data_IF_232342960528
#
_entry.id   IF_232342960528
#
_cell.length_a   1.000
_cell.length_b   1.000
_cell.length_c   1.000
_cell.angle_alpha   90.00
_cell.angle_beta   90.00
_cell.angle_gamma   90.00
#
_symmetry.space_group_name_H-M   'P 1'
#
loop_
_entity.id
_entity.type
_entity.pdbx_description
1 polymer ?
#
# COMPACT_ATOMS: atom_id res chain seq x y z
N UNK A 1 -20.07 -8.87 6.26
CA UNK A 1 -20.34 -7.32 7.06
C UNK A 1 -20.21 -6.12 6.17
N UNK A 2 -19.27 -6.04 5.47
CA UNK A 2 -18.99 -4.86 4.58
C UNK A 2 -19.63 -4.49 3.54
N UNK A 3 -20.78 -5.40 3.52
CA UNK A 3 -21.86 -5.11 2.43
C UNK A 3 -23.09 -4.44 2.75
N UNK A 4 -22.75 -4.73 3.99
CA UNK A 4 -24.38 -3.61 4.80
C UNK A 4 -24.32 -2.38 5.35
N UNK A 5 -22.72 -2.10 5.81
CA UNK A 5 -22.30 -0.83 5.99
C UNK A 5 -22.55 0.05 4.58
N UNK A 6 -21.73 -0.58 3.67
CA UNK A 6 -22.01 0.21 2.55
C UNK A 6 -23.34 0.28 2.02
N UNK A 7 -24.24 -0.31 2.41
CA UNK A 7 -26.08 -0.37 1.56
C UNK A 7 -26.16 0.67 2.85
N UNK A 8 -26.07 0.85 4.09
CA UNK A 8 -26.48 1.79 5.19
C UNK A 8 -25.95 3.17 4.52
N UNK A 9 -24.43 3.19 4.37
CA UNK A 9 -23.92 4.00 3.98
C UNK A 9 -24.91 4.90 2.59
N UNK A 10 -25.04 4.17 1.55
CA UNK A 10 -25.80 4.57 0.30
C UNK A 10 -27.02 5.27 0.79
N UNK A 11 -27.81 4.21 1.46
CA UNK A 11 -29.31 4.58 1.83
C UNK A 11 -29.25 5.89 2.41
N UNK A 12 -28.60 6.30 3.46
CA UNK A 12 -28.14 7.57 4.33
C UNK A 12 -27.86 8.80 3.33
N UNK A 13 -26.94 8.52 2.67
CA UNK A 13 -25.97 9.49 1.67
C UNK A 13 -27.48 9.89 1.18
N UNK A 14 -28.09 8.91 0.20
CA UNK A 14 -29.58 9.14 -0.80
C UNK A 14 -30.56 10.09 0.22
N UNK A 15 -30.80 9.65 1.45
CA UNK A 15 -31.79 10.04 1.79
C UNK A 15 -31.34 11.65 2.33
N UNK A 16 -30.29 11.45 2.66
CA UNK A 16 -30.23 13.05 3.17
C UNK A 16 -29.98 14.31 1.25
N UNK A 17 -29.56 13.52 0.59
CA UNK A 17 -29.12 14.57 -0.82
C UNK A 17 -30.74 14.40 -1.30
N UNK A 18 -31.59 13.97 -1.17
CA UNK A 18 -33.27 13.81 -0.92
C UNK A 18 -33.72 14.94 -0.06
N UNK A 19 -33.66 14.88 0.68
CA UNK A 19 -33.98 15.82 2.05
C UNK A 19 -33.54 17.29 1.49
N UNK A 20 -31.77 17.51 1.50
CA UNK A 20 -30.94 18.68 1.46
C UNK A 20 -31.69 19.00 -0.48
N UNK A 21 -32.04 18.37 -0.92
CA UNK A 21 -32.80 18.90 -3.07
C UNK A 21 -33.72 19.22 -2.28
N UNK A 22 -35.03 18.55 -1.40
CA UNK A 22 -36.03 18.71 -1.57
C UNK A 22 -36.02 20.43 -0.72
N UNK A 23 -35.18 20.98 0.03
CA UNK A 23 -35.60 21.84 1.05
C UNK A 23 -34.55 23.16 -0.14
N UNK A 24 -33.90 22.75 -1.27
CA UNK A 24 -32.97 23.30 -1.84
C UNK A 24 -33.82 23.76 -3.57
N UNK A 25 -34.80 23.16 -3.19
CA UNK A 25 -35.87 23.35 -4.57
C UNK A 25 -37.60 23.54 -4.04
N UNK A 26 -37.77 24.72 -4.70
CA UNK A 26 -39.35 24.88 -4.37
C UNK A 26 -40.12 23.76 -5.43
N UNK A 27 -39.84 23.26 -6.22
CA UNK A 27 -40.28 22.22 -7.35
C UNK A 27 -40.67 20.71 -6.56
N UNK A 28 -39.47 20.79 -5.74
CA UNK A 28 -39.83 19.23 -5.25
C UNK A 28 -40.80 19.64 -3.45
N UNK A 29 -40.66 20.90 -3.11
CA UNK A 29 -41.77 21.22 -1.77
C UNK A 29 -42.89 21.04 -2.45
N UNK A 30 -43.20 21.23 -3.66
CA UNK A 30 -44.82 21.51 -4.02
C UNK A 30 -45.12 20.12 -4.61
N UNK A 31 -43.79 19.36 -5.34
CA UNK A 31 -44.30 18.02 -6.02
C UNK A 31 -44.80 16.80 -4.26
N UNK A 32 -44.33 17.22 -3.65
CA UNK A 32 -44.01 16.46 -2.09
C UNK A 32 -45.74 17.07 -1.60
N UNK A 33 -46.11 17.90 -1.90
CA UNK A 33 -47.67 18.58 -1.56
C UNK A 33 -48.44 18.19 -2.04
N UNK A 34 -48.38 17.73 -3.42
CA UNK A 34 -49.80 17.24 -4.34
C UNK A 34 -49.41 15.76 -4.34
N UNK A 35 -48.39 15.41 -3.81
CA UNK A 35 -48.34 13.33 -4.21
C UNK A 35 -47.05 13.27 -3.27
N UNK A 36 -47.26 12.72 -1.86
CA UNK A 36 -46.27 12.53 -0.92
C UNK A 36 -45.88 10.67 -1.53
N UNK A 37 -46.92 9.92 -1.94
CA UNK A 37 -46.61 8.79 -2.04
C UNK A 37 -45.62 8.69 -3.70
N UNK A 38 -45.30 9.50 -4.40
CA UNK A 38 -44.85 9.64 -5.66
C UNK A 38 -43.02 9.89 -5.27
N UNK A 39 -43.34 10.73 -4.36
CA UNK A 39 -42.07 11.09 -3.71
C UNK A 39 -41.11 10.03 -3.56
N UNK A 40 -42.00 9.44 -2.24
CA UNK A 40 -41.50 8.42 -1.58
C UNK A 40 -41.05 7.24 -2.38
N UNK A 41 -42.00 6.91 -3.66
CA UNK A 41 -41.64 5.78 -4.70
C UNK A 41 -40.15 6.23 -5.42
N UNK A 42 -40.31 7.73 -5.74
CA UNK A 42 -39.05 7.70 -6.72
C UNK A 42 -37.91 7.72 -5.47
N UNK A 43 -37.74 8.49 -4.45
CA UNK A 43 -36.67 7.76 -3.44
C UNK A 43 -36.06 6.04 -3.40
N UNK A 44 -37.05 5.52 -3.09
CA UNK A 44 -37.15 4.02 -3.08
C UNK A 44 -36.31 3.68 -4.52
N UNK A 45 -37.12 4.02 -5.45
CA UNK A 45 -36.33 3.92 -7.01
C UNK A 45 -34.88 3.66 -7.71
N UNK A 46 -34.85 5.35 -6.69
CA UNK A 46 -33.11 6.19 -7.22
C UNK A 46 -32.02 5.11 -5.99
N UNK A 47 -33.06 4.88 -4.88
CA UNK A 47 -31.92 4.69 -3.70
C UNK A 47 -31.94 2.67 -4.50
N UNK A 48 -32.56 1.82 -5.34
CA UNK A 48 -32.60 0.57 -6.11
C UNK A 48 -31.50 0.64 -7.24
N UNK A 49 -31.81 1.76 -7.73
CA UNK A 49 -30.80 1.53 -9.19
C UNK A 49 -29.32 2.14 -8.93
N UNK A 50 -29.08 3.17 -7.67
CA UNK A 50 -27.71 3.51 -7.31
C UNK A 50 -27.32 2.22 -7.00
N UNK A 51 -27.88 1.22 -5.48
CA UNK A 51 -27.63 0.09 -5.51
C UNK A 51 -27.24 -0.96 -6.54
N UNK A 52 -28.17 -0.97 -7.23
CA UNK A 52 -27.49 -1.63 -8.24
C UNK A 52 -26.49 -1.35 -8.89
N UNK A 53 -26.07 -0.32 -9.09
CA UNK A 53 -24.79 0.53 -9.95
C UNK A 53 -23.84 -0.14 -8.40
N UNK A 54 -23.68 0.07 -7.79
CA UNK A 54 -22.87 -0.11 -6.48
C UNK A 54 -22.23 -1.31 -7.10
N UNK A 55 -22.84 -2.73 -7.14
CA UNK A 55 -22.55 -3.86 -7.34
C UNK A 55 -21.61 -3.67 -8.46
N UNK A 56 -22.18 -3.03 -9.46
CA UNK A 56 -21.59 -3.21 -10.80
C UNK A 56 -19.75 -2.34 -10.61
N UNK A 57 -20.23 -1.37 -10.08
CA UNK A 57 -18.55 -0.76 -10.02
C UNK A 57 -18.18 -1.11 -8.89
N UNK A 58 -17.96 -2.22 -7.99
CA UNK A 58 -17.36 -2.27 -6.91
C UNK A 58 -16.39 -3.61 -7.89
N UNK A 59 -16.84 -4.45 -8.28
CA UNK A 59 -16.44 -5.38 -9.84
C UNK A 59 -15.40 -4.73 -10.13
N UNK A 60 -16.02 -3.58 -10.99
CA UNK A 60 -15.15 -3.16 -12.05
C UNK A 60 -13.76 -2.34 -11.34
N UNK A 61 -14.03 -1.89 -10.46
CA UNK A 61 -12.88 -1.19 -9.58
C UNK A 61 -12.22 -2.51 -9.35
N UNK A 62 -12.64 -3.14 -8.59
CA UNK A 62 -11.72 -4.48 -8.28
C UNK A 62 -11.12 -5.22 -10.08
N UNK A 63 -11.54 -5.45 -10.89
CA UNK A 63 -10.99 -5.74 -11.72
C UNK A 63 -9.91 -4.72 -12.72
N UNK A 64 -10.14 -3.25 -12.36
CA UNK A 64 -8.53 -2.05 -12.58
C UNK A 64 -7.78 -2.38 -11.44
N UNK A 65 -8.19 -2.86 -10.25
CA UNK A 65 -7.13 -2.53 -8.96
C UNK A 65 -6.44 -4.05 -9.03
N UNK A 66 -6.98 -5.01 -9.67
CA UNK A 66 -6.39 -6.60 -9.83
C UNK A 66 -4.92 -6.21 -10.22
N UNK A 67 -5.16 -5.97 -11.49
CA UNK A 67 -3.61 -5.83 -12.45
C UNK A 67 -2.51 -4.66 -12.23
N UNK A 68 -3.26 -4.09 -11.48
CA UNK A 68 -2.23 -2.60 -10.47
C UNK A 68 -1.79 -3.11 -9.62
N UNK A 69 -1.92 -4.09 -8.58
CA UNK A 69 -1.76 -4.52 -7.80
C UNK A 69 -0.12 -5.71 -7.97
N UNK A 70 -0.97 -6.50 -8.89
CA UNK A 70 0.03 -7.54 -9.60
C UNK A 70 1.31 -6.91 -10.22
N UNK A 71 1.48 -5.78 -10.86
CA UNK A 71 1.83 -5.14 -11.69
C UNK A 71 3.04 -4.72 -10.50
N UNK A 72 2.36 -3.80 -9.32
CA UNK A 72 3.23 -3.60 -8.22
C UNK A 72 4.11 -4.04 -7.44
N UNK A 73 3.09 -5.76 -7.21
CA UNK A 73 3.91 -6.63 -6.70
C UNK A 73 5.11 -7.22 -7.44
N UNK A 74 5.05 -7.35 -8.82
CA UNK A 74 6.06 -7.72 -9.51
C UNK A 74 7.27 -6.83 -9.56
N UNK A 75 6.77 -5.60 -9.98
CA UNK A 75 8.22 -4.41 -9.54
C UNK A 75 8.75 -4.59 -8.07
N UNK A 76 7.74 -4.68 -7.00
CA UNK A 76 8.42 -4.87 -5.71
C UNK A 76 9.54 -5.93 -5.61
N UNK A 77 9.02 -7.39 -5.96
CA UNK A 77 9.68 -8.15 -6.31
C UNK A 77 11.11 -8.45 -7.33
N UNK A 78 10.93 -7.32 -8.18
CA UNK A 78 12.37 -7.16 -8.71
C UNK A 78 13.38 -5.85 -8.47
N UNK A 79 12.21 -5.42 -7.36
CA UNK A 79 12.92 -4.09 -6.75
C UNK A 79 14.31 -4.92 -5.07
N UNK A 80 13.25 -6.29 -4.89
CA UNK A 80 14.05 -6.93 -4.11
C UNK A 80 15.34 -7.48 -4.81
N UNK A 81 15.80 -7.53 -5.83
CA UNK A 81 16.96 -7.94 -6.59
C UNK A 81 17.56 -7.27 -6.74
N UNK A 82 17.02 -5.42 -7.46
CA UNK A 82 17.99 -4.27 -7.48
C UNK A 82 18.46 -4.19 -6.24
N UNK A 83 17.83 -4.45 -5.15
CA UNK A 83 18.28 -4.18 -3.53
C UNK A 83 19.77 -4.89 -3.25
N UNK A 84 19.31 -6.30 -3.79
CA UNK A 84 20.40 -7.08 -3.01
C UNK A 84 22.03 -6.39 -4.48
N UNK A 85 21.48 -5.95 -5.52
CA UNK A 85 22.80 -5.82 -6.86
C UNK A 85 23.62 -4.26 -6.02
N UNK A 86 22.67 -3.82 -5.66
CA UNK A 86 22.71 -2.19 -4.84
C UNK A 86 24.05 -2.55 -3.62
N UNK A 87 23.39 -3.66 -3.15
CA UNK A 87 24.71 -3.95 -1.77
C UNK A 87 25.63 -4.21 -2.11
N UNK A 88 25.74 -5.23 -2.77
CA UNK A 88 26.67 -5.93 -3.74
C UNK A 88 27.71 -5.17 -4.60
N UNK A 89 26.86 -3.88 -4.87
CA UNK A 89 28.26 -2.77 -5.96
C UNK A 89 28.35 -2.20 -4.59
N UNK A 90 27.61 -1.73 -3.20
CA UNK A 90 28.46 -0.64 -2.35
C UNK A 90 29.28 -1.36 -1.49
N UNK A 91 29.60 -2.77 -1.29
CA UNK A 91 30.32 -3.56 -1.03
C UNK A 91 31.29 -3.33 -1.88
N UNK A 92 31.49 -3.78 -3.22
CA UNK A 92 32.48 -3.83 -3.97
C UNK A 92 32.93 -2.21 -4.66
N UNK A 93 32.66 -1.34 -4.20
CA UNK A 93 32.69 0.12 -4.15
C UNK A 93 33.47 0.73 -2.77
N UNK A 94 33.36 -0.39 -1.63
CA UNK A 94 33.58 0.28 -0.51
C UNK A 94 33.24 0.94 0.28
N UNK A 95 31.91 1.48 -0.05
CA UNK A 95 31.33 2.80 0.68
C UNK A 95 30.51 1.96 2.01
N UNK A 96 30.28 0.56 1.75
CA UNK A 96 29.75 0.30 2.82
C UNK A 96 30.34 -1.53 3.07
N UNK A 97 31.13 -1.71 4.53
CA UNK A 97 31.28 -3.14 4.27
C UNK A 97 30.06 -3.50 4.96
N UNK A 98 29.92 -4.98 4.61
CA UNK A 98 28.40 -5.53 5.15
C UNK A 98 29.12 -6.34 6.72
N UNK A 99 28.12 -6.91 7.19
CA UNK A 99 28.51 -7.31 8.53
C UNK A 99 29.97 -8.50 7.99
N UNK A 100 30.04 -8.97 7.07
CA UNK A 100 30.74 -10.44 7.06
C UNK A 100 32.14 -9.53 6.28
N UNK A 101 32.18 -8.47 5.72
CA UNK A 101 32.87 -7.82 5.49
C UNK A 101 33.92 -6.85 6.54
N UNK A 102 32.68 -6.54 7.44
CA UNK A 102 33.84 -6.02 8.65
C UNK A 102 34.76 -7.34 9.81
N UNK A 103 33.93 -8.55 9.07
CA UNK A 103 34.47 -10.03 10.44
C UNK A 103 35.29 -10.66 9.22
N UNK A 104 35.61 -10.20 8.21
CA UNK A 104 36.99 -10.81 7.14
C UNK A 104 37.99 -9.53 7.36
N UNK A 105 37.55 -8.30 7.31
CA UNK A 105 38.61 -7.29 8.24
C UNK A 105 39.23 -7.73 9.49
N UNK A 106 38.66 -8.13 10.44
CA UNK A 106 38.42 -7.95 11.81
C UNK A 106 39.37 -9.48 11.82
N UNK A 107 39.46 -10.65 10.83
CA UNK A 107 40.28 -11.89 10.97
C UNK A 107 41.44 -11.55 10.31
N UNK A 108 41.46 -10.85 8.96
CA UNK A 108 42.69 -10.65 8.69
C UNK A 108 43.49 -9.50 9.56
N UNK A 109 43.15 -8.35 10.38
CA UNK A 109 43.76 -8.28 11.11
C UNK A 109 44.17 -9.01 12.64
N UNK A 110 43.82 -9.78 12.44
CA UNK A 110 44.37 -11.14 13.80
C UNK A 110 45.43 -11.60 13.09
N UNK A 111 45.54 -12.20 11.82
CA UNK A 111 46.67 -13.32 11.26
C UNK A 111 47.38 -12.45 11.70
N UNK A 112 47.80 -10.71 10.52
CA UNK A 112 48.67 -10.02 10.99
C UNK A 112 49.48 -9.63 12.23
N UNK A 113 48.41 -9.61 13.37
CA UNK A 113 49.01 -9.26 14.30
C UNK A 113 49.38 -10.32 15.04
N UNK A 114 48.85 -12.18 14.46
CA UNK A 114 49.83 -13.17 15.28
C UNK A 114 51.01 -13.59 14.53
N UNK A 115 51.58 -13.33 13.39
CA UNK A 115 52.59 -13.05 12.40
C UNK A 115 53.56 -12.07 12.81
N UNK A 116 53.08 -10.64 13.68
CA UNK A 116 54.24 -10.07 13.82
C UNK A 116 54.52 -10.46 15.10
N UNK A 117 53.77 -11.00 15.85
CA UNK A 117 53.82 -11.73 17.87
C UNK A 117 55.41 -12.57 17.38
N UNK A 118 54.98 -13.76 16.31
CA UNK A 118 55.70 -14.37 16.37
C UNK A 118 57.21 -14.31 15.40
N UNK A 119 56.87 -13.39 14.54
CA UNK A 119 58.82 -12.70 14.34
C UNK A 119 59.46 -11.93 15.52
N UNK A 120 58.43 -11.24 16.41
CA UNK A 120 59.48 -10.74 17.69
C UNK A 120 59.84 -11.89 18.52
N UNK A 121 59.85 -12.95 18.36
CA UNK A 121 60.60 -14.10 19.58
C UNK A 121 61.75 -14.57 18.47
N UNK A 122 61.71 -14.42 17.53
CA UNK A 122 62.79 -14.66 15.95
C UNK A 122 63.37 -14.13 15.57
N UNK A 123 63.22 -12.87 15.91
CA UNK A 123 64.43 -11.43 16.01
C UNK A 123 65.00 -11.59 17.21
N UNK A 124 64.58 -11.92 18.37
CA UNK A 124 65.00 -11.38 19.96
C UNK A 124 66.28 -12.74 19.65
N UNK A 125 65.99 -13.70 18.90
CA UNK A 125 67.03 -15.07 19.01
C UNK A 125 68.37 -14.56 18.33
N UNK A 126 68.49 -13.46 16.77
CA UNK A 126 69.21 -13.38 16.23
C UNK A 126 70.06 -12.51 16.89
N UNK A 127 69.84 -11.71 17.43
CA UNK A 127 70.83 -10.54 17.86
C UNK A 127 72.03 -11.57 19.25
#
# INVERSE_FOLDING_TARGET
PIGMFTGAAVVVAVFLGAVWAADNKAIIKNFKKDNPALFVFLVIFASYLLMSLFGGVMVFLLGIKLPLILIFAHASLRLRNMKNKLENKMESAGLKKSPMGILLEALGQQEENLSKVQEFPENKLKE
#
